data_IF_187597554641
#
_entry.id   IF_187597554641
#
_cell.length_a   1.000
_cell.length_b   1.000
_cell.length_c   1.000
_cell.angle_alpha   90.00
_cell.angle_beta   90.00
_cell.angle_gamma   90.00
#
_symmetry.space_group_name_H-M   'P 1'
#
loop_
_entity.id
_entity.type
_entity.pdbx_description
1 polymer ?
#
# COMPACT_ATOMS: atom_id res chain seq x y z
N UNK A 1 -18.68 -8.26 1.96
CA UNK A 1 -18.30 -7.57 0.58
C UNK A 1 -17.18 -7.75 0.31
N UNK A 2 -17.23 -9.01 -0.37
CA UNK A 2 -15.31 -9.04 -1.15
C UNK A 2 -14.98 -8.04 -2.33
N UNK A 3 -15.01 -6.68 -1.78
CA UNK A 3 -14.50 -5.88 -3.02
C UNK A 3 -13.09 -6.34 -3.59
N UNK A 4 -13.04 -6.26 -4.48
CA UNK A 4 -12.21 -6.39 -5.53
C UNK A 4 -11.39 -5.34 -5.69
N UNK A 5 -10.93 -4.98 -4.51
CA UNK A 5 -9.82 -3.31 -4.85
C UNK A 5 -8.90 -3.65 -5.37
N UNK A 6 -8.75 -2.73 -6.96
CA UNK A 6 -7.85 -2.74 -7.97
C UNK A 6 -5.99 -3.08 -7.60
N UNK A 7 -5.96 -2.45 -6.44
CA UNK A 7 -4.72 -2.73 -5.68
C UNK A 7 -4.44 -3.79 -5.18
N UNK A 8 -5.19 -4.48 -4.69
CA UNK A 8 -4.85 -6.00 -4.18
C UNK A 8 -4.69 -6.83 -5.74
N UNK A 9 -4.84 -6.37 -6.90
CA UNK A 9 -4.62 -7.26 -7.90
C UNK A 9 -3.24 -7.13 -8.66
N UNK A 10 -2.47 -6.13 -8.23
CA UNK A 10 -0.91 -5.46 -8.24
C UNK A 10 -0.09 -5.71 -7.46
N UNK A 11 -1.00 -6.17 -6.17
CA UNK A 11 0.05 -6.75 -5.10
C UNK A 11 0.25 -8.23 -5.08
N UNK A 12 -0.88 -8.87 -5.92
CA UNK A 12 -1.48 -10.13 -5.98
C UNK A 12 -0.77 -10.95 -7.50
N UNK A 13 -0.68 -9.53 -8.45
CA UNK A 13 0.10 -9.72 -9.23
C UNK A 13 1.93 -9.96 -9.42
N UNK A 14 2.51 -9.42 -8.61
CA UNK A 14 3.28 -9.11 -7.57
C UNK A 14 3.78 -10.71 -7.06
N UNK A 15 2.70 -10.78 -6.38
CA UNK A 15 2.64 -12.46 -5.36
C UNK A 15 2.42 -13.50 -6.22
N UNK A 16 1.93 -13.40 -7.81
CA UNK A 16 1.61 -14.43 -8.80
C UNK A 16 2.58 -14.26 -9.69
N UNK A 17 3.65 -13.13 -9.69
CA UNK A 17 4.97 -13.39 -10.47
C UNK A 17 6.15 -13.54 -9.43
N UNK A 18 5.69 -13.64 -8.40
CA UNK A 18 6.85 -13.98 -7.50
C UNK A 18 6.33 -15.82 -7.17
N UNK A 19 5.10 -15.94 -7.31
CA UNK A 19 4.98 -17.63 -7.28
C UNK A 19 5.54 -18.57 -8.22
N UNK A 20 6.42 -17.50 -9.07
CA UNK A 20 7.18 -19.08 -10.70
C UNK A 20 8.68 -19.10 -9.73
N UNK A 21 9.02 -18.38 -8.14
CA UNK A 21 10.69 -18.74 -7.57
C UNK A 21 9.82 -19.99 -6.85
N UNK A 22 10.76 -20.45 -6.26
CA UNK A 22 10.84 -21.91 -5.65
C UNK A 22 9.86 -21.03 -4.21
N UNK A 23 8.66 -21.22 -4.17
CA UNK A 23 8.06 -20.56 -3.08
C UNK A 23 7.96 -20.82 -1.71
N UNK A 24 8.78 -21.86 -0.99
CA UNK A 24 9.48 -22.56 -0.10
C UNK A 24 10.38 -21.56 0.50
N UNK A 25 11.36 -21.12 -0.54
CA UNK A 25 12.50 -20.14 -0.81
C UNK A 25 12.21 -18.52 0.29
N UNK A 26 10.92 -18.13 -0.11
CA UNK A 26 10.63 -16.51 0.26
C UNK A 26 9.51 -17.14 1.30
N UNK A 27 10.29 -15.30 2.26
CA UNK A 27 9.67 -15.47 3.24
C UNK A 27 8.40 -14.43 3.24
N UNK A 28 7.08 -15.06 2.79
CA UNK A 28 6.08 -14.42 2.35
C UNK A 28 5.59 -13.04 3.11
N UNK A 29 5.38 -13.59 4.49
CA UNK A 29 5.34 -12.09 5.30
C UNK A 29 6.31 -11.46 5.45
N UNK A 30 7.78 -11.47 5.12
CA UNK A 30 8.82 -10.42 5.63
C UNK A 30 8.40 -9.83 4.11
N UNK A 31 7.51 -10.28 2.99
CA UNK A 31 7.63 -9.78 1.65
C UNK A 31 6.12 -8.59 2.06
N UNK A 32 5.47 -8.81 2.67
CA UNK A 32 3.89 -8.23 2.60
C UNK A 32 4.84 -6.88 3.81
N UNK A 33 5.69 -7.30 4.56
CA UNK A 33 5.80 -6.59 5.42
C UNK A 33 6.61 -5.05 4.91
N UNK A 34 6.96 -6.12 3.90
CA UNK A 34 7.71 -4.35 3.50
C UNK A 34 6.64 -3.91 2.27
N UNK A 35 5.71 -4.50 1.71
CA UNK A 35 4.96 -3.91 0.31
C UNK A 35 4.10 -3.02 1.84
N UNK A 36 3.70 -3.37 2.61
CA UNK A 36 2.85 -2.56 3.69
C UNK A 36 3.58 -1.25 4.02
N UNK A 37 5.06 -1.24 4.42
CA UNK A 37 6.16 -0.55 4.63
C UNK A 37 6.35 0.80 3.64
N UNK A 38 5.95 0.26 2.20
CA UNK A 38 6.26 0.99 1.33
C UNK A 38 5.30 1.81 0.77
N UNK A 39 3.93 1.33 0.81
CA UNK A 39 2.49 2.39 0.63
C UNK A 39 3.08 2.80 1.67
N UNK A 40 2.68 2.57 2.89
CA UNK A 40 2.54 3.63 4.02
C UNK A 40 3.34 4.74 3.99
N UNK A 41 4.78 4.54 3.88
CA UNK A 41 5.95 5.95 3.69
C UNK A 41 5.46 6.71 2.72
N UNK A 42 5.48 6.04 1.16
CA UNK A 42 5.07 6.61 0.28
C UNK A 42 3.74 7.86 0.58
N UNK A 43 2.55 7.04 0.79
CA UNK A 43 1.05 7.86 1.16
C UNK A 43 1.38 8.70 2.00
N UNK A 44 2.69 8.59 3.36
CA UNK A 44 2.88 9.71 4.60
C UNK A 44 3.40 10.80 3.54
N UNK A 45 4.04 10.57 2.56
CA UNK A 45 4.95 11.80 1.63
C UNK A 45 4.13 12.65 0.89
N UNK A 46 2.65 11.85 0.84
CA UNK A 46 1.98 12.71 -0.19
C UNK A 46 1.86 12.85 -1.55
N UNK A 47 2.19 11.08 -1.92
CA UNK A 47 2.35 10.56 -3.05
C UNK A 47 1.37 9.46 -3.65
N UNK A 48 1.28 9.47 -4.88
CA UNK A 48 0.49 8.08 -5.32
C UNK A 48 1.89 7.19 -5.53
N UNK A 49 1.53 5.79 -6.24
CA UNK A 49 1.89 4.59 -6.73
C UNK A 49 3.19 5.28 -8.08
N UNK A 50 2.26 6.30 -8.79
CA UNK A 50 3.71 6.87 -10.05
C UNK A 50 4.47 7.75 -9.37
N UNK A 51 4.82 8.26 -8.05
CA UNK A 51 5.40 9.11 -7.40
C UNK A 51 4.46 10.45 -7.30
N UNK A 52 3.78 10.52 -8.18
CA UNK A 52 3.08 12.15 -8.61
C UNK A 52 2.53 12.51 -7.13
N UNK A 53 2.21 13.79 -7.02
CA UNK A 53 1.74 14.50 -5.79
C UNK A 53 0.01 14.20 -5.76
N UNK A 54 -0.39 13.86 -4.09
CA UNK A 54 -1.93 13.75 -4.39
C UNK A 54 -2.45 14.95 -4.68
N UNK A 55 -3.68 14.87 -5.51
CA UNK A 55 -5.02 15.92 -5.76
C UNK A 55 -4.78 16.68 -4.50
N UNK A 56 -4.94 17.92 -4.67
CA UNK A 56 -5.55 18.69 -3.25
C UNK A 56 -6.65 18.56 -3.06
N UNK A 57 -6.60 19.17 -1.70
CA UNK A 57 -8.50 19.55 -1.25
C UNK A 57 -9.09 20.35 -2.14
N UNK A 58 -10.29 20.51 -1.88
CA UNK A 58 -11.00 21.74 -2.38
C UNK A 58 -10.97 23.00 -1.45
N UNK A 59 -11.12 24.00 -2.18
CA UNK A 59 -10.91 24.86 -1.23
C UNK A 59 -11.51 25.45 -0.18
N UNK A 60 -13.25 24.82 -0.11
CA UNK A 60 -13.78 24.85 0.25
C UNK A 60 -13.72 24.24 1.69
N UNK A 61 -13.05 22.41 1.81
CA UNK A 61 -12.42 21.90 2.43
C UNK A 61 -11.08 22.22 3.48
N UNK A 62 -10.34 23.05 2.64
CA UNK A 62 -9.09 23.90 3.07
C UNK A 62 -9.39 24.48 4.38
N UNK A 63 -10.60 25.68 3.62
CA UNK A 63 -11.12 26.12 5.14
C UNK A 63 -11.62 25.72 6.02
N UNK A 64 -12.42 24.63 5.61
CA UNK A 64 -12.97 24.07 7.00
C UNK A 64 -11.72 23.35 7.93
N UNK A 65 -10.78 22.60 7.06
CA UNK A 65 -9.80 22.05 7.90
C UNK A 65 -8.75 22.85 8.41
N UNK A 66 -8.26 24.05 7.91
CA UNK A 66 -7.53 25.08 8.89
C UNK A 66 -8.59 25.52 9.67
N UNK A 67 -9.66 26.18 9.54
CA UNK A 67 -9.88 27.00 10.92
C UNK A 67 -11.08 26.13 11.86
N UNK A 68 -11.07 24.71 11.24
CA UNK A 68 -12.67 24.20 12.50
C UNK A 68 -11.45 23.13 13.07
N UNK A 69 -10.42 22.44 11.91
CA UNK A 69 -9.65 21.48 12.85
C UNK A 69 -8.14 21.73 13.44
N UNK A 70 -7.95 22.71 13.19
CA UNK A 70 -6.64 22.97 13.08
C UNK A 70 -5.17 22.65 12.67
N UNK A 71 -6.13 21.79 11.80
CA UNK A 71 -4.94 20.23 10.92
C UNK A 71 -3.95 20.95 10.13
N UNK A 72 -2.92 20.44 9.38
CA UNK A 72 -1.82 20.62 8.53
C UNK A 72 -2.73 20.95 6.71
N UNK A 73 -2.41 21.98 6.02
CA UNK A 73 -3.46 21.67 4.92
C UNK A 73 -2.39 21.84 3.80
N UNK A 74 -1.24 21.70 3.88
CA UNK A 74 -0.13 22.16 3.33
C UNK A 74 0.19 20.84 1.97
N UNK A 75 0.18 19.50 2.68
CA UNK A 75 0.14 18.31 2.02
C UNK A 75 -1.08 17.01 2.24
N UNK A 76 -1.39 16.95 1.15
CA UNK A 76 -2.11 15.88 1.04
C UNK A 76 -1.48 14.63 1.28
N UNK A 77 -1.82 13.35 2.67
CA UNK A 77 -0.89 12.64 2.64
C UNK A 77 -1.77 11.17 3.57
N UNK A 78 -3.23 11.52 3.18
CA UNK A 78 -4.40 10.77 3.40
C UNK A 78 -4.24 10.47 5.21
N UNK A 79 -3.87 11.26 5.93
CA UNK A 79 -3.66 11.45 7.26
C UNK A 79 -4.98 12.25 7.81
N UNK A 80 -6.08 11.69 8.34
CA UNK A 80 -7.01 12.53 8.94
C UNK A 80 -7.28 12.21 10.57
N UNK A 81 -7.25 11.07 11.09
CA UNK A 81 -7.04 10.34 12.37
C UNK A 81 -5.57 9.61 12.25
N UNK A 82 -5.51 9.02 11.33
CA UNK A 82 -4.48 7.73 11.28
C UNK A 82 -4.95 6.77 11.20
N UNK A 83 -6.57 6.28 11.52
CA UNK A 83 -6.97 5.14 11.36
C UNK A 83 -7.07 4.40 10.30
N UNK A 84 -7.11 5.03 9.20
CA UNK A 84 -6.97 4.33 7.65
C UNK A 84 -5.69 3.38 7.75
N UNK A 85 -4.62 4.18 7.24
CA UNK A 85 -3.23 3.88 7.64
C UNK A 85 -2.80 2.89 8.70
N UNK A 86 -3.52 3.25 9.71
CA UNK A 86 -3.15 1.98 11.10
C UNK A 86 -3.99 0.72 10.94
N UNK A 87 -4.90 0.60 10.32
CA UNK A 87 -5.81 -0.82 9.88
C UNK A 87 -5.35 -1.38 8.86
N UNK A 88 -4.12 -1.10 8.09
CA UNK A 88 -3.33 -1.87 6.90
C UNK A 88 -3.16 -2.81 7.92
N UNK A 89 -3.28 -3.94 7.37
CA UNK A 89 -2.51 -5.40 7.74
C UNK A 89 -2.41 -6.05 7.13
N UNK A 90 -0.99 -7.36 7.58
CA UNK A 90 -0.17 -7.91 6.53
C UNK A 90 -0.73 -9.58 6.81
N UNK A 91 -1.39 -10.27 6.04
CA UNK A 91 -1.47 -11.73 6.10
C UNK A 91 -0.80 -12.78 5.28
N UNK A 92 -0.76 -14.00 5.72
CA UNK A 92 0.28 -14.57 4.33
C UNK A 92 0.40 -15.87 4.95
N UNK A 93 0.72 -17.09 4.28
CA UNK A 93 0.77 -18.77 4.68
C UNK A 93 2.35 -18.95 3.16
N UNK A 94 2.27 -20.69 3.47
CA UNK A 94 3.89 -21.12 2.86
C UNK A 94 3.88 -20.26 1.15
N UNK A 95 2.64 -20.23 0.77
CA UNK A 95 2.19 -20.29 -0.83
C UNK A 95 2.20 -18.48 -1.61
N UNK A 96 2.03 -17.42 -0.14
CA UNK A 96 1.86 -16.06 -0.69
C UNK A 96 1.62 -15.24 0.35
N UNK A 97 1.27 -14.26 0.35
CA UNK A 97 1.11 -13.29 1.29
C UNK A 97 0.05 -12.05 0.71
N UNK A 98 -0.36 -11.03 1.36
CA UNK A 98 -1.15 -10.00 0.93
C UNK A 98 -1.14 -8.85 2.37
N UNK A 99 -1.21 -7.42 1.25
CA UNK A 99 -1.55 -6.63 2.55
C UNK A 99 -3.38 -6.03 2.12
N UNK A 100 -3.80 -5.72 3.18
CA UNK A 100 -5.03 -5.49 3.09
C UNK A 100 -5.66 -4.71 4.63
N UNK A 101 -6.89 -4.38 4.70
CA UNK A 101 -7.23 -2.87 5.89
C UNK A 101 -8.36 -4.33 6.25
N UNK A 102 -7.94 -4.17 7.81
CA UNK A 102 -8.56 -5.12 8.50
C UNK A 102 -9.91 -4.75 9.19
N UNK A 103 -10.06 -2.91 9.14
CA UNK A 103 -11.73 -2.30 9.56
C UNK A 103 -12.19 -1.78 8.42
N UNK A 104 -13.34 -2.58 8.14
CA UNK A 104 -14.42 -2.87 7.11
C UNK A 104 -14.73 -1.15 6.40
N UNK A 105 -14.72 -0.09 7.51
CA UNK A 105 -14.85 1.41 7.66
C UNK A 105 -13.71 2.22 6.48
N UNK A 106 -12.38 1.41 7.46
CA UNK A 106 -11.34 2.15 6.42
C UNK A 106 -10.91 1.59 5.39
N UNK A 107 -11.36 0.35 5.29
CA UNK A 107 -11.66 -0.43 4.08
C UNK A 107 -12.27 0.46 2.97
N UNK A 108 -13.26 0.89 3.11
CA UNK A 108 -14.02 1.72 1.69
C UNK A 108 -13.54 3.20 2.17
N UNK A 109 -13.05 3.93 2.73
CA UNK A 109 -12.46 4.94 2.81
C UNK A 109 -11.37 4.61 1.97
N UNK A 110 -10.34 3.76 1.81
CA UNK A 110 -8.67 3.33 1.40
C UNK A 110 -9.89 3.27 0.34
N UNK A 111 -10.96 2.18 -0.31
CA UNK A 111 -10.94 2.18 -1.67
C UNK A 111 -11.70 3.44 -2.23
N UNK A 112 -12.34 4.65 -1.90
CA UNK A 112 -12.70 5.55 -2.61
C UNK A 112 -11.17 6.28 -2.87
N UNK A 113 -10.86 6.78 -1.86
CA UNK A 113 -9.55 7.16 -2.27
C UNK A 113 -8.59 7.07 -3.67
N UNK A 114 -8.25 5.48 -3.32
CA UNK A 114 -7.93 4.26 -4.62
C UNK A 114 -8.03 4.67 -5.75
N UNK A 115 -9.71 4.68 -5.93
CA UNK A 115 -10.47 4.55 -7.14
C UNK A 115 -10.91 6.21 -7.59
N UNK A 116 -10.77 6.91 -6.61
CA UNK A 116 -11.59 8.07 -6.98
C UNK A 116 -12.90 7.87 -7.18
N UNK A 117 -13.80 7.02 -6.02
CA UNK A 117 -15.29 7.18 -6.16
C UNK A 117 -16.06 7.74 -5.27
N UNK A 118 -16.18 9.16 -5.75
CA UNK A 118 -16.80 10.32 -5.06
C UNK A 118 -15.85 11.63 -4.48
N UNK A 119 -14.27 10.66 -4.55
CA UNK A 119 -13.65 11.36 -3.94
C UNK A 119 -12.18 11.82 -5.06
N UNK A 120 -11.43 12.60 -5.11
CA UNK A 120 -10.12 12.43 -5.86
C UNK A 120 -9.41 11.57 -5.75
N UNK A 121 -9.25 10.79 -6.73
CA UNK A 121 -8.34 9.65 -7.11
C UNK A 121 -6.56 9.93 -6.30
N UNK A 122 -6.38 8.95 -5.54
CA UNK A 122 -4.63 9.24 -5.24
C UNK A 122 -4.91 7.22 -4.94
N UNK A 123 -4.18 6.95 -6.03
CA UNK A 123 -3.44 5.69 -6.36
C UNK A 123 -2.71 5.37 -5.17
N UNK A 124 -2.93 4.78 -4.44
CA UNK A 124 -1.95 4.95 -3.17
C UNK A 124 -1.71 3.34 -3.14
N UNK A 125 -2.97 2.49 -2.83
CA UNK A 125 -2.94 1.14 -2.71
C UNK A 125 -2.21 0.53 -3.15
N UNK A 126 -0.89 0.58 -3.42
CA UNK A 126 -0.40 -0.25 -5.51
C UNK A 126 1.33 -0.23 -4.75
N UNK A 127 1.94 -0.98 -5.49
CA UNK A 127 3.23 -1.15 -5.51
C UNK A 127 3.91 -0.83 -7.25
N UNK A 128 4.81 0.14 -7.20
CA UNK A 128 5.39 0.67 -8.55
C UNK A 128 6.18 -0.39 -9.04
N UNK A 129 6.38 -0.97 -10.14
CA UNK A 129 8.12 -1.38 -10.85
C UNK A 129 8.84 -0.91 -9.92
N UNK A 130 9.34 0.29 -10.36
CA UNK A 130 10.68 0.70 -9.54
C UNK A 130 11.12 0.05 -8.03
N UNK A 131 9.59 0.50 -7.59
CA UNK A 131 9.76 -0.28 -5.89
C UNK A 131 9.92 -1.85 -5.93
N UNK A 132 8.64 -2.59 -6.68
CA UNK A 132 9.43 -4.10 -6.73
C UNK A 132 10.99 -3.98 -7.71
N UNK A 133 11.28 -3.38 -8.23
CA UNK A 133 12.67 -4.11 -8.22
C UNK A 133 13.94 -3.08 -7.69
N UNK A 134 13.34 -2.24 -6.92
CA UNK A 134 14.70 -1.34 -5.76
C UNK A 134 14.61 -1.49 -4.57
N UNK A 135 13.67 -1.94 -4.09
CA UNK A 135 12.93 -2.47 -2.37
C UNK A 135 12.89 -3.97 -2.43
N UNK A 136 12.01 -4.59 -3.06
CA UNK A 136 11.74 -5.78 -2.93
C UNK A 136 12.00 -6.93 -3.93
N UNK A 137 12.61 -6.79 -5.21
CA UNK A 137 13.64 -7.82 -5.37
C UNK A 137 14.58 -8.33 -4.37
N UNK A 138 15.49 -7.08 -3.88
CA UNK A 138 16.33 -7.39 -3.14
C UNK A 138 16.39 -8.45 -1.60
N UNK A 139 15.18 -8.56 -1.20
CA UNK A 139 15.05 -8.96 -0.60
C UNK A 139 14.65 -10.71 -0.78
N UNK A 140 13.97 -10.90 -2.25
CA UNK A 140 13.42 -12.17 -2.23
C UNK A 140 15.23 -13.16 -3.14
N UNK A 141 15.44 -11.58 -3.73
CA UNK A 141 17.12 -12.85 -4.14
C UNK A 141 17.67 -12.91 -2.88
N UNK A 142 17.67 -12.59 -1.63
CA UNK A 142 18.72 -12.41 -0.54
C UNK A 142 18.14 -13.77 0.03
N UNK A 143 16.67 -13.86 0.19
CA UNK A 143 15.54 -14.91 1.01
C UNK A 143 16.38 -16.59 -0.39
N UNK A 144 16.18 -15.80 -1.57
CA UNK A 144 16.80 -17.36 -2.78
C UNK A 144 18.14 -17.66 -2.11
N UNK A 145 19.24 -16.85 -2.10
CA UNK A 145 20.35 -17.42 -1.95
C UNK A 145 20.63 -18.24 -0.71
N UNK A 146 20.14 -17.70 0.81
CA UNK A 146 20.06 -18.45 1.45
C UNK A 146 19.29 -19.76 1.57
N UNK A 147 18.61 -19.78 1.19
CA UNK A 147 17.78 -21.07 0.90
C UNK A 147 19.10 -22.08 -0.23
N UNK A 148 19.14 -21.90 -1.23
CA UNK A 148 20.35 -21.93 -1.69
C UNK A 148 21.51 -22.41 -1.08
N UNK A 149 22.06 -21.59 0.06
CA UNK A 149 23.45 -21.99 0.82
C UNK A 149 23.24 -23.09 2.04
N UNK A 150 21.93 -23.63 2.08
CA UNK A 150 21.01 -24.02 3.15
C UNK A 150 21.32 -25.76 2.60
N UNK A 151 20.55 -26.13 1.11
CA UNK A 151 20.49 -26.97 0.63
C UNK A 151 22.36 -28.02 0.27
#
# INVERSE_FOLDING_TARGET
MSVRIEGVEQINDLIESLSLMPTEAVNWIRLASKAKEIVSKRTASGRDVLGAKFSPYSASYLEYKEERLGRPVTRVDLFDTGNMLGSMQVGGNKIGSKVFFSDSVQNDKAKYHNEGDGLPKREFFAISDDEVDSQIMPIVNKDIDKFMEGL
#
